data_IF_458136890533
#
_entry.id   IF_458136890533
#
_cell.length_a   1.000
_cell.length_b   1.000
_cell.length_c   1.000
_cell.angle_alpha   90.00
_cell.angle_beta   90.00
_cell.angle_gamma   90.00
#
_symmetry.space_group_name_H-M   'P 1'
#
loop_
_entity.id
_entity.type
_entity.pdbx_description
1 polymer ?
#
# COMPACT_ATOMS: atom_id res chain seq x y z
N UNK A 1 -43.56 4.82 -1.81
CA UNK A 1 -42.86 6.32 -1.97
C UNK A 1 -41.30 6.30 -2.32
N UNK A 2 -41.10 7.25 -3.78
CA UNK A 2 -40.13 7.00 -4.26
C UNK A 2 -39.41 8.07 -3.36
N UNK A 3 -37.97 7.48 -2.73
CA UNK A 3 -36.96 7.72 -2.51
C UNK A 3 -35.99 8.74 -3.44
N UNK A 4 -35.92 10.05 -3.56
CA UNK A 4 -35.48 10.96 -4.26
C UNK A 4 -33.83 10.85 -3.79
N UNK A 5 -33.02 10.07 -4.61
CA UNK A 5 -31.74 9.61 -3.99
C UNK A 5 -30.73 10.22 -5.09
N UNK A 6 -30.20 10.73 -5.04
CA UNK A 6 -29.08 11.14 -6.33
C UNK A 6 -28.46 9.78 -6.80
N UNK A 7 -28.63 9.44 -7.66
CA UNK A 7 -28.66 8.14 -8.89
C UNK A 7 -27.64 8.41 -9.86
N UNK A 8 -26.17 7.80 -9.17
CA UNK A 8 -25.58 8.09 -10.63
C UNK A 8 -25.32 7.01 -11.49
N UNK A 9 -25.33 7.29 -12.38
CA UNK A 9 -25.64 6.46 -13.61
C UNK A 9 -24.11 5.45 -13.78
N UNK A 10 -23.69 4.26 -13.28
CA UNK A 10 -22.99 2.93 -13.60
C UNK A 10 -21.84 3.84 -15.49
N UNK A 11 -23.10 3.63 -15.82
CA UNK A 11 -22.58 3.85 -17.64
C UNK A 11 -21.63 5.12 -17.73
N UNK A 12 -22.42 6.51 -17.17
CA UNK A 12 -21.50 7.80 -16.81
C UNK A 12 -20.17 7.59 -16.38
N UNK A 13 -20.14 6.86 -15.74
CA UNK A 13 -18.80 6.94 -14.64
C UNK A 13 -18.01 6.08 -15.52
N UNK A 14 -18.04 4.73 -16.21
CA UNK A 14 -17.59 3.81 -17.09
C UNK A 14 -17.08 4.66 -18.34
N UNK A 15 -17.85 4.99 -19.03
CA UNK A 15 -17.66 6.07 -20.05
C UNK A 15 -16.20 7.27 -19.87
N UNK A 16 -16.59 8.04 -18.71
CA UNK A 16 -15.76 8.79 -18.04
C UNK A 16 -14.00 8.34 -17.29
N UNK A 17 -14.27 7.41 -16.52
CA UNK A 17 -13.23 6.98 -15.78
C UNK A 17 -12.71 5.21 -16.40
N UNK A 18 -13.34 5.15 -17.04
CA UNK A 18 -13.36 3.06 -17.25
C UNK A 18 -13.94 2.34 -16.42
N UNK A 19 -14.50 1.06 -16.42
CA UNK A 19 -14.81 -0.01 -15.67
C UNK A 19 -13.82 -0.24 -14.39
N UNK A 20 -12.81 -0.74 -14.59
CA UNK A 20 -11.77 -1.01 -13.91
C UNK A 20 -11.60 0.17 -12.61
N UNK A 21 -11.57 1.41 -13.09
CA UNK A 21 -11.66 2.41 -12.03
C UNK A 21 -12.92 2.64 -10.83
N UNK A 22 -14.03 2.10 -11.74
CA UNK A 22 -15.60 2.38 -10.83
C UNK A 22 -15.43 0.69 -9.95
N UNK A 23 -15.24 -0.33 -10.84
CA UNK A 23 -15.29 -1.81 -9.69
C UNK A 23 -13.95 -1.54 -8.74
N UNK A 24 -12.27 -1.09 -8.79
CA UNK A 24 -11.64 -0.29 -7.59
C UNK A 24 -12.16 0.37 -6.81
N UNK A 25 -13.23 1.50 -7.14
CA UNK A 25 -14.33 2.42 -6.13
C UNK A 25 -14.94 1.82 -5.19
N UNK A 26 -15.52 0.69 -6.03
CA UNK A 26 -16.57 0.03 -5.47
C UNK A 26 -16.02 -0.84 -3.85
N UNK A 27 -14.74 -1.33 -4.23
CA UNK A 27 -14.16 -2.33 -3.39
C UNK A 27 -13.47 -1.66 -2.58
N UNK A 28 -12.95 -0.54 -2.90
CA UNK A 28 -12.05 0.40 -1.94
C UNK A 28 -12.79 1.37 -0.98
N UNK A 29 -14.18 1.50 -1.22
CA UNK A 29 -15.53 2.84 0.02
C UNK A 29 -14.70 2.20 1.12
N UNK A 30 -14.74 0.90 1.57
CA UNK A 30 -14.83 0.37 2.91
C UNK A 30 -15.41 -0.78 3.05
N UNK A 31 -15.47 -1.36 4.03
CA UNK A 31 -16.03 -2.71 4.56
C UNK A 31 -17.43 -3.00 3.83
N UNK A 32 -17.81 -4.11 3.12
CA UNK A 32 -18.88 -4.59 2.40
C UNK A 32 -20.27 -4.64 3.39
N UNK A 33 -19.87 -4.76 4.45
CA UNK A 33 -20.87 -4.66 5.46
C UNK A 33 -21.53 -3.07 6.06
N UNK A 34 -20.73 -2.17 5.70
CA UNK A 34 -21.09 -0.92 5.79
C UNK A 34 -21.73 -0.14 4.62
N UNK A 35 -23.49 0.81 4.83
CA UNK A 35 -23.14 1.54 4.20
C UNK A 35 -22.46 2.88 3.58
N UNK A 36 -21.98 3.02 2.41
CA UNK A 36 -21.54 4.26 1.89
C UNK A 36 -22.00 5.18 1.39
N UNK A 37 -22.03 6.56 1.40
CA UNK A 37 -22.48 7.20 0.09
C UNK A 37 -21.68 7.85 -0.50
N UNK A 38 -22.18 7.52 -1.79
CA UNK A 38 -21.06 8.18 -3.31
C UNK A 38 -20.50 9.03 -2.61
N UNK A 39 -19.22 9.14 -3.44
CA UNK A 39 -17.89 10.02 -3.28
C UNK A 39 -17.61 10.00 -4.63
N UNK A 40 -17.58 10.68 -5.37
CA UNK A 40 -16.30 11.65 -6.70
C UNK A 40 -15.21 11.41 -6.47
N UNK A 41 -14.54 12.11 -5.55
CA UNK A 41 -13.29 12.71 -5.33
C UNK A 41 -12.02 10.79 -4.76
N UNK A 42 -13.74 9.85 -4.24
CA UNK A 42 -12.90 8.90 -3.98
C UNK A 42 -12.63 8.16 -5.37
N UNK A 43 -13.45 8.40 -5.99
CA UNK A 43 -13.15 7.77 -7.48
C UNK A 43 -12.43 7.96 -8.07
N UNK A 44 -11.95 9.20 -8.17
CA UNK A 44 -10.72 10.08 -8.74
C UNK A 44 -9.69 9.47 -8.52
N UNK A 45 -9.35 9.57 -6.71
CA UNK A 45 -8.44 8.96 -6.20
C UNK A 45 -7.72 7.10 -6.86
N UNK A 46 -8.71 6.50 -7.00
CA UNK A 46 -8.91 5.01 -7.94
C UNK A 46 -8.19 5.32 -9.52
N UNK A 47 -8.87 6.40 -9.90
CA UNK A 47 -8.42 6.55 -11.38
C UNK A 47 -7.04 7.03 -11.30
N UNK A 48 -6.69 7.85 -10.19
CA UNK A 48 -4.81 8.05 -10.35
C UNK A 48 -4.40 6.96 -9.83
N UNK A 49 -4.70 6.21 -8.76
CA UNK A 49 -4.10 5.06 -9.03
C UNK A 49 -3.74 4.16 -9.94
N UNK A 50 -4.59 4.37 -11.15
CA UNK A 50 -4.71 3.19 -11.97
C UNK A 50 -3.53 4.00 -12.89
N UNK A 51 -3.61 5.45 -13.03
CA UNK A 51 -2.57 5.86 -13.98
C UNK A 51 -1.17 6.02 -13.86
N UNK A 52 -1.27 6.04 -12.02
CA UNK A 52 0.37 5.53 -11.55
C UNK A 52 0.60 4.36 -11.94
N UNK A 53 -0.66 3.44 -11.71
CA UNK A 53 0.06 1.65 -11.96
C UNK A 53 0.66 2.09 -13.84
N UNK A 54 -0.13 1.90 -14.65
CA UNK A 54 0.21 2.22 -16.01
C UNK A 54 1.35 2.89 -16.17
N UNK A 55 1.69 4.26 -15.33
CA UNK A 55 2.79 4.73 -15.77
C UNK A 55 3.97 4.42 -15.47
N UNK A 56 4.31 2.83 -14.30
CA UNK A 56 5.00 2.06 -13.83
C UNK A 56 5.05 0.50 -14.84
N UNK A 57 4.50 0.37 -15.19
CA UNK A 57 4.06 -0.49 -16.36
C UNK A 57 4.94 -0.27 -17.69
N UNK A 58 4.17 0.73 -18.26
CA UNK A 58 3.83 1.29 -19.77
C UNK A 58 4.64 2.67 -19.73
N UNK A 59 5.53 2.80 -20.81
CA UNK A 59 5.89 3.50 -21.50
C UNK A 59 5.00 4.53 -22.07
N UNK A 60 5.84 6.21 -22.54
CA UNK A 60 5.29 6.81 -23.47
C UNK A 60 4.16 6.31 -24.36
N UNK A 61 5.37 5.25 -25.55
CA UNK A 61 5.22 4.94 -26.59
C UNK A 61 4.26 3.49 -26.32
N UNK A 62 3.26 2.95 -25.11
CA UNK A 62 2.36 2.00 -25.29
C UNK A 62 3.66 0.50 -25.23
N UNK A 63 4.58 0.35 -25.11
CA UNK A 63 5.65 -0.40 -24.74
C UNK A 63 5.61 -0.77 -23.34
N UNK A 64 5.79 -2.26 -22.74
CA UNK A 64 6.64 -2.27 -21.85
C UNK A 64 7.82 -1.40 -21.03
N UNK A 65 7.74 -0.85 -20.07
CA UNK A 65 9.13 0.15 -19.66
C UNK A 65 9.92 -0.53 -19.12
N UNK A 66 11.23 0.12 -19.97
CA UNK A 66 12.14 -0.77 -20.03
C UNK A 66 13.46 -0.25 -18.54
N UNK A 67 12.21 0.02 -17.56
CA UNK A 67 12.61 0.02 -15.84
C UNK A 67 12.57 -1.79 -15.27
N UNK A 68 11.46 -2.32 -16.25
CA UNK A 68 11.30 -3.85 -16.26
C UNK A 68 11.96 -4.60 -16.57
N UNK A 69 13.44 -5.39 -16.30
CA UNK A 69 13.74 -5.97 -16.69
C UNK A 69 14.11 -7.55 -15.92
N UNK A 70 14.45 -8.42 -16.46
CA UNK A 70 14.76 -9.90 -16.25
C UNK A 70 16.06 -10.01 -14.71
N UNK A 71 16.65 -9.07 -15.32
CA UNK A 71 17.84 -9.20 -14.81
C UNK A 71 17.85 -7.96 -13.39
N UNK A 72 16.86 -7.69 -13.12
CA UNK A 72 16.40 -6.99 -12.09
C UNK A 72 16.69 -7.69 -10.48
N UNK A 73 18.19 -7.25 -9.93
CA UNK A 73 17.62 -7.98 -8.48
C UNK A 73 17.00 -7.05 -7.20
N UNK A 74 16.27 -7.03 -6.96
CA UNK A 74 14.95 -6.04 -5.99
C UNK A 74 16.32 -6.30 -4.78
N UNK A 75 16.00 -5.07 -3.92
CA UNK A 75 17.01 -4.92 -2.69
C UNK A 75 15.81 -5.68 -1.52
N UNK A 76 16.23 -6.14 -0.18
CA UNK A 76 15.52 -6.79 0.63
C UNK A 76 13.91 -5.61 1.17
N UNK A 77 14.18 -4.84 1.24
CA UNK A 77 12.97 -3.84 1.11
C UNK A 77 11.74 -3.83 0.48
N UNK A 78 12.43 -4.24 -0.65
CA UNK A 78 11.56 -4.29 -2.34
C UNK A 78 10.73 -6.01 -1.73
N UNK A 79 11.70 -7.21 -1.67
CA UNK A 79 11.19 -8.24 -1.42
C UNK A 79 10.28 -8.42 -0.52
N UNK A 80 10.92 -7.62 0.55
CA UNK A 80 9.89 -7.72 2.24
C UNK A 80 8.24 -7.08 1.67
N UNK A 81 8.95 -6.04 0.99
CA UNK A 81 7.24 -4.84 0.40
C UNK A 81 6.28 -6.29 0.09
N UNK A 82 7.15 -6.59 -0.97
CA UNK A 82 6.08 -7.76 -2.49
C UNK A 82 5.44 -8.89 -1.54
N UNK A 83 6.36 -10.02 -0.74
CA UNK A 83 5.93 -10.93 -0.25
C UNK A 83 4.94 -10.50 0.69
N UNK A 84 4.85 -9.19 1.60
CA UNK A 84 3.99 -9.00 2.58
C UNK A 84 2.61 -8.58 1.46
N UNK A 85 2.92 -8.25 0.43
CA UNK A 85 1.85 -7.14 -0.36
C UNK A 85 1.06 -8.45 -0.63
N UNK A 86 1.68 -10.19 -1.48
CA UNK A 86 0.96 -10.50 -2.07
C UNK A 86 0.41 -12.12 -0.51
N UNK A 87 1.15 -11.62 0.60
CA UNK A 87 0.29 -12.27 1.29
C UNK A 87 -0.70 -11.65 1.83
N UNK A 88 -0.82 -10.43 2.23
CA UNK A 88 -1.74 -9.50 2.82
C UNK A 88 -3.05 -9.67 1.77
N UNK A 89 -2.62 -9.58 0.57
CA UNK A 89 -4.05 -9.02 -0.53
C UNK A 89 -4.98 -10.48 -0.53
N UNK A 90 -4.28 -12.09 -0.77
CA UNK A 90 -4.57 -13.21 -0.41
C UNK A 90 -5.73 -13.17 0.84
N UNK A 91 -5.15 -12.63 1.91
CA UNK A 91 -5.78 -13.33 3.15
C UNK A 91 -6.90 -11.84 3.19
N UNK A 92 -6.67 -10.73 2.64
CA UNK A 92 -7.86 -9.89 2.32
C UNK A 92 -9.05 -9.88 1.17
N UNK A 93 -8.55 -11.04 0.86
CA UNK A 93 -10.16 -11.44 -0.18
C UNK A 93 -10.60 -12.16 0.40
N UNK A 94 -9.86 -13.26 0.80
CA UNK A 94 -10.17 -14.42 1.52
C UNK A 94 -11.37 -14.06 2.88
N UNK A 95 -11.34 -12.92 3.14
CA UNK A 95 -12.27 -12.19 4.18
C UNK A 95 -13.16 -11.10 3.72
N UNK A 96 -12.79 -10.88 2.22
CA UNK A 96 -13.93 -9.70 1.85
C UNK A 96 -13.05 -8.47 2.56
N UNK A 97 -12.06 -8.30 2.92
CA UNK A 97 -11.45 -7.15 3.11
C UNK A 97 -10.81 -6.28 2.17
N UNK A 98 -11.55 -6.54 0.62
CA UNK A 98 -10.85 -5.63 -0.42
C UNK A 98 -10.90 -3.76 0.01
N UNK A 99 -10.77 -3.03 0.56
CA UNK A 99 -10.63 -1.84 0.87
C UNK A 99 -9.13 -2.32 1.71
N UNK A 100 -8.82 -2.75 2.28
CA UNK A 100 -7.48 -3.10 2.47
C UNK A 100 -6.84 -3.87 1.88
N UNK A 101 -6.73 -4.41 1.18
CA UNK A 101 -6.22 -5.10 -0.19
C UNK A 101 -6.07 -3.98 -1.17
N UNK A 102 -6.56 -3.17 -1.68
CA UNK A 102 -6.84 -1.66 -2.46
C UNK A 102 -5.54 -0.74 -1.48
N UNK A 103 -5.41 -0.62 -0.59
CA UNK A 103 -4.91 -0.02 0.42
C UNK A 103 -2.98 -0.38 0.39
N UNK A 104 -3.25 -1.79 0.33
CA UNK A 104 -1.88 -2.42 0.06
C UNK A 104 -1.12 -2.59 -1.03
N UNK A 105 -1.86 -2.73 -2.18
CA UNK A 105 -1.90 -2.46 -3.68
C UNK A 105 -1.09 -0.84 -3.56
N UNK A 106 -1.95 0.09 -3.09
CA UNK A 106 -1.25 1.45 -3.27
C UNK A 106 -0.22 1.58 -2.72
N UNK A 107 0.05 1.14 -1.60
CA UNK A 107 1.51 1.12 -0.24
C UNK A 107 2.71 0.39 -1.63
N UNK A 108 2.38 -1.02 -2.20
CA UNK A 108 3.44 -1.49 -2.88
C UNK A 108 3.56 -0.53 -4.37
N UNK A 109 2.65 -0.29 -5.20
CA UNK A 109 3.07 0.53 -6.54
C UNK A 109 3.67 1.91 -6.11
N UNK A 110 3.53 2.61 -4.68
CA UNK A 110 4.65 3.95 -4.06
C UNK A 110 5.56 3.51 -3.99
N UNK A 111 6.29 2.53 -3.40
CA UNK A 111 6.78 1.93 -3.67
C UNK A 111 7.86 1.82 -4.80
N UNK A 112 7.45 0.51 -5.58
CA UNK A 112 8.14 0.41 -7.19
C UNK A 112 8.48 1.73 -8.05
N UNK A 113 7.31 2.75 -8.16
CA UNK A 113 7.54 4.25 -8.64
C UNK A 113 8.89 4.66 -8.03
N UNK A 114 9.67 4.46 -7.09
CA UNK A 114 10.74 5.31 -6.59
C UNK A 114 11.83 4.08 -7.46
N UNK A 115 11.75 2.74 -7.45
CA UNK A 115 12.48 1.82 -8.26
C UNK A 115 13.32 2.55 -9.34
N UNK A 116 14.44 2.22 -9.78
CA UNK A 116 15.19 3.16 -11.02
C UNK A 116 15.09 1.34 -11.79
N UNK A 117 14.98 0.12 -11.35
CA UNK A 117 14.84 -1.45 -11.63
C UNK A 117 13.53 -2.16 -11.22
N UNK A 118 13.20 -2.83 -11.92
CA UNK A 118 12.18 -3.63 -11.42
C UNK A 118 12.02 -4.87 -11.95
N UNK A 119 12.56 -5.69 -10.98
CA UNK A 119 11.95 -7.64 -11.41
C UNK A 119 10.73 -7.96 -12.49
N UNK A 120 10.81 -8.00 -13.44
CA UNK A 120 9.81 -8.72 -14.52
C UNK A 120 8.51 -10.02 -13.62
N UNK A 121 9.19 -10.41 -12.84
CA UNK A 121 8.86 -11.52 -11.77
C UNK A 121 7.59 -10.62 -11.12
N UNK A 122 8.19 -9.83 -10.35
CA UNK A 122 8.03 -9.40 -9.44
C UNK A 122 6.54 -7.98 -9.69
N UNK A 123 6.30 -7.56 -11.06
CA UNK A 123 5.35 -7.27 -11.59
C UNK A 123 4.15 -8.46 -12.18
N UNK A 124 4.96 -9.77 -12.55
CA UNK A 124 4.01 -10.57 -13.26
C UNK A 124 2.85 -10.76 -11.77
N UNK A 125 3.61 -10.61 -10.71
CA UNK A 125 2.69 -11.56 -9.63
C UNK A 125 2.22 -10.27 -8.87
N UNK A 126 2.53 -8.92 -9.41
CA UNK A 126 1.52 -7.96 -8.89
C UNK A 126 0.25 -7.70 -9.96
N UNK A 127 0.32 -7.96 -11.13
CA UNK A 127 -0.36 -7.98 -11.86
C UNK A 127 -1.64 -9.03 -11.65
N UNK A 128 -1.34 -10.47 -11.31
CA UNK A 128 -2.18 -11.28 -10.92
C UNK A 128 -2.75 -10.73 -9.88
N UNK A 129 -2.39 -10.51 -8.17
CA UNK A 129 -2.97 -9.98 -7.11
C UNK A 129 -3.76 -8.66 -7.78
N UNK A 130 -3.80 -7.77 -8.57
CA UNK A 130 -4.40 -6.70 -8.91
C UNK A 130 -5.42 -7.23 -9.68
N UNK A 131 -5.60 -8.07 -10.42
CA UNK A 131 -6.03 -8.94 -11.73
C UNK A 131 -8.08 -8.77 -10.96
N UNK A 132 -8.25 -9.56 -9.73
CA UNK A 132 -9.41 -9.23 -9.06
C UNK A 132 -10.14 -8.16 -9.23
N UNK A 133 -9.49 -7.03 -8.85
CA UNK A 133 -9.87 -5.63 -8.92
C UNK A 133 -9.86 -4.81 -9.56
N UNK A 134 -8.86 -5.32 -10.75
CA UNK A 134 -8.83 -4.74 -12.16
C UNK A 134 -8.11 -5.30 -13.23
N UNK A 135 -9.59 -5.95 -14.14
CA UNK A 135 -9.22 -7.34 -14.68
C UNK A 135 -8.86 -7.03 -16.18
N UNK A 136 -9.31 -5.93 -16.72
CA UNK A 136 -9.06 -5.70 -18.09
C UNK A 136 -7.74 -5.10 -18.06
N UNK A 137 -7.19 -4.18 -17.50
CA UNK A 137 -6.18 -3.63 -16.89
C UNK A 137 -4.88 -4.65 -16.80
N UNK A 138 -5.13 -5.49 -15.56
CA UNK A 138 -4.20 -6.68 -15.93
C UNK A 138 -3.82 -7.70 -16.77
N UNK A 139 -5.00 -7.69 -17.68
CA UNK A 139 -4.83 -8.60 -19.07
C UNK A 139 -4.31 -7.63 -19.63
N UNK A 140 -4.20 -6.53 -20.33
CA UNK A 140 -3.36 -5.62 -20.84
C UNK A 140 -1.70 -5.67 -20.84
N UNK A 141 -1.64 -5.43 -19.22
CA UNK A 141 -0.51 -5.94 -18.97
C UNK A 141 0.41 -6.46 -18.97
N UNK A 142 -0.45 -8.01 -18.73
CA UNK A 142 -0.42 -9.43 -18.77
C UNK A 142 0.76 -9.56 -20.73
N UNK A 143 -0.34 -9.05 -21.14
CA UNK A 143 -0.02 -9.46 -22.72
C UNK A 143 1.08 -8.69 -22.79
N UNK A 144 1.40 -7.12 -22.40
CA UNK A 144 3.00 -6.80 -22.63
C UNK A 144 3.54 -7.02 -22.17
N UNK A 145 4.08 -7.95 -21.18
CA UNK A 145 4.74 -9.07 -20.67
C UNK A 145 5.42 -10.18 -21.47
N UNK A 146 4.62 -10.09 -22.47
CA UNK A 146 4.90 -11.26 -23.54
C UNK A 146 3.93 -12.51 -23.52
N UNK A 147 3.22 -12.73 -22.42
CA UNK A 147 2.18 -13.53 -22.31
C UNK A 147 1.14 -13.58 -23.69
N UNK A 148 0.81 -15.24 -23.59
CA UNK A 148 -0.43 -15.11 -24.70
C UNK A 148 -1.71 -15.75 -24.61
N UNK A 149 -1.56 -16.32 -23.56
CA UNK A 149 -2.94 -17.11 -22.29
C UNK A 149 -3.37 -15.99 -22.01
N UNK A 150 -5.10 -16.16 -21.70
CA UNK A 150 -5.57 -15.37 -20.23
C UNK A 150 -4.96 -15.59 -18.92
N UNK A 151 -4.64 -14.08 -18.37
CA UNK A 151 -4.54 -13.89 -16.93
C UNK A 151 -5.48 -14.94 -15.71
N UNK A 152 -6.67 -14.78 -16.11
CA UNK A 152 -7.78 -15.13 -15.33
C UNK A 152 -7.27 -17.06 -14.95
N UNK A 153 -6.46 -17.69 -15.26
CA UNK A 153 -6.49 -19.12 -15.12
C UNK A 153 -4.52 -19.25 -14.50
N UNK A 154 -4.09 -17.99 -14.38
CA UNK A 154 -3.06 -18.09 -13.80
C UNK A 154 -2.75 -18.97 -12.28
N UNK A 155 -2.03 -19.52 -11.61
CA UNK A 155 -1.92 -19.68 -10.27
C UNK A 155 -1.41 -18.30 -9.45
N UNK A 156 -2.15 -18.47 -8.44
CA UNK A 156 -1.83 -17.35 -7.53
C UNK A 156 -0.49 -17.29 -6.89
N UNK A 157 0.17 -16.19 -7.20
CA UNK A 157 1.52 -15.71 -6.63
C UNK A 157 1.68 -16.18 -5.14
N UNK A 158 3.05 -17.06 -4.75
CA UNK A 158 3.53 -17.57 -3.86
C UNK A 158 3.89 -16.84 -2.90
N UNK A 159 4.18 -16.70 -1.49
CA UNK A 159 4.77 -16.00 -0.85
C UNK A 159 5.89 -16.68 -0.23
N UNK A 160 7.23 -16.32 0.73
CA UNK A 160 7.82 -16.58 1.84
C UNK A 160 7.28 -15.79 3.04
N UNK A 161 7.27 -17.19 3.83
CA UNK A 161 6.86 -16.22 5.24
C UNK A 161 8.08 -15.70 5.86
N UNK A 162 9.16 -15.87 6.01
CA UNK A 162 10.46 -15.63 6.05
C UNK A 162 10.83 -13.98 5.75
N UNK A 163 10.20 -13.85 4.63
CA UNK A 163 10.07 -12.27 4.14
C UNK A 163 9.13 -11.66 4.29
N UNK A 164 8.37 -11.97 5.28
CA UNK A 164 7.34 -11.28 5.31
C UNK A 164 7.35 -10.37 7.15
N UNK A 165 8.67 -11.61 7.67
CA UNK A 165 8.49 -10.71 8.46
C UNK A 165 9.70 -9.32 8.63
N UNK A 166 9.10 -8.30 9.10
CA UNK A 166 10.02 -7.36 9.36
C UNK A 166 11.03 -7.27 10.69
N UNK A 167 12.43 -6.91 10.58
CA UNK A 167 12.99 -6.55 11.59
C UNK A 167 13.06 -5.63 12.14
N UNK A 168 12.60 -4.47 11.48
CA UNK A 168 12.56 -3.48 11.79
C UNK A 168 10.93 -3.18 12.10
N UNK A 169 10.35 -1.67 13.36
CA UNK A 169 8.70 -1.60 13.65
C UNK A 169 9.24 -0.22 13.69
N UNK A 170 7.64 0.07 13.30
CA UNK A 170 7.65 1.85 13.47
C UNK A 170 7.20 1.92 14.97
N UNK A 171 7.97 2.82 15.78
CA UNK A 171 7.20 3.08 17.15
C UNK A 171 6.78 4.61 17.43
N UNK A 172 6.11 5.05 17.36
CA UNK A 172 4.93 6.14 17.28
C UNK A 172 5.35 6.58 18.87
N UNK A 173 6.04 7.74 18.94
CA UNK A 173 6.61 8.93 19.92
C UNK A 173 5.25 9.70 19.84
N UNK A 174 5.41 10.12 21.83
CA UNK A 174 4.11 10.97 21.73
C UNK A 174 5.21 11.85 22.53
N UNK A 175 4.53 13.16 23.18
CA UNK A 175 4.99 13.77 24.50
C UNK A 175 3.29 14.57 24.93
N UNK A 176 3.67 14.01 26.19
CA UNK A 176 1.82 14.14 27.04
C UNK A 176 0.79 13.93 26.24
N UNK A 177 0.82 11.90 25.77
CA UNK A 177 0.01 11.59 24.79
C UNK A 177 -0.19 12.74 23.66
N UNK A 178 0.38 13.56 23.03
CA UNK A 178 0.28 13.83 21.63
C UNK A 178 1.48 13.45 20.41
N UNK A 179 0.43 12.77 19.46
CA UNK A 179 1.74 12.28 18.43
C UNK A 179 2.88 13.25 18.24
N UNK A 180 4.16 13.24 18.64
CA UNK A 180 4.86 14.27 17.52
C UNK A 180 6.37 13.61 16.64
N UNK A 181 6.09 12.40 16.76
CA UNK A 181 7.48 11.84 14.91
C UNK A 181 7.06 10.26 15.47
N UNK A 182 7.74 9.49 14.09
CA UNK A 182 7.42 8.39 14.52
C UNK A 182 9.07 7.61 14.20
N UNK A 183 9.84 6.28 14.70
CA UNK A 183 11.17 6.58 15.03
C UNK A 183 11.06 4.90 14.11
N UNK A 184 11.91 4.69 13.74
CA UNK A 184 12.04 3.19 13.13
C UNK A 184 13.21 1.94 13.96
N UNK A 185 12.53 1.14 14.16
CA UNK A 185 13.85 0.52 15.55
C UNK A 185 13.68 -1.01 14.97
N UNK A 186 14.87 -1.89 15.66
CA UNK A 186 14.75 -3.04 15.24
C UNK A 186 13.72 -3.94 16.04
N UNK A 187 12.93 -4.91 15.46
CA UNK A 187 11.90 -5.18 16.24
C UNK A 187 12.22 -5.96 17.73
N UNK A 188 11.51 -5.37 18.84
CA UNK A 188 11.53 -5.78 20.38
C UNK A 188 13.40 -5.24 21.19
N UNK A 189 13.31 -3.81 20.25
CA UNK A 189 14.61 -3.33 20.40
C UNK A 189 14.15 -2.74 22.75
N UNK A 190 15.29 -2.54 23.12
CA UNK A 190 14.74 -2.00 24.76
C UNK A 190 14.66 -0.79 24.60
N UNK A 191 14.03 -0.08 25.86
CA UNK A 191 13.55 1.29 26.26
C UNK A 191 14.88 2.21 25.64
N UNK A 192 15.86 2.09 25.99
CA UNK A 192 17.44 2.63 26.27
C UNK A 192 17.52 2.96 24.44
N UNK A 193 17.56 2.50 23.52
CA UNK A 193 17.58 2.31 22.59
C UNK A 193 16.70 3.11 21.67
N UNK A 194 15.37 2.62 22.31
CA UNK A 194 13.94 3.97 21.50
C UNK A 194 14.48 5.03 22.16
N UNK A 195 14.85 5.20 23.15
CA UNK A 195 14.63 6.66 23.81
C UNK A 195 15.88 7.31 22.78
N UNK A 196 17.07 6.99 23.05
CA UNK A 196 17.91 7.60 22.39
C UNK A 196 17.80 7.89 20.62
N UNK A 197 17.15 7.31 20.14
CA UNK A 197 16.94 6.85 18.92
C UNK A 197 15.58 7.87 18.37
N UNK A 198 14.56 8.30 20.05
CA UNK A 198 13.98 9.18 19.53
C UNK A 198 13.88 10.59 19.88
N UNK A 199 15.04 10.94 21.00
CA UNK A 199 16.32 11.93 21.34
C UNK A 199 16.87 12.62 19.83
N UNK A 200 17.33 11.61 19.23
CA UNK A 200 18.00 12.10 18.07
C UNK A 200 17.40 13.21 16.73
N UNK A 201 15.66 13.00 17.00
CA UNK A 201 14.84 13.56 16.23
C UNK A 201 14.43 15.54 17.01
N UNK A 202 14.91 15.71 16.00
CA UNK A 202 14.78 17.40 15.97
C UNK A 202 13.46 17.55 16.70
N UNK A 203 12.49 16.96 16.15
CA UNK A 203 11.01 17.69 16.50
C UNK A 203 10.78 16.78 18.27
N UNK A 204 11.76 15.90 18.67
CA UNK A 204 11.42 15.40 19.65
C UNK A 204 12.16 16.04 20.53
N UNK A 205 13.28 16.36 20.06
CA UNK A 205 14.38 17.27 21.30
C UNK A 205 13.82 18.62 21.68
N UNK A 206 13.22 19.24 20.96
CA UNK A 206 12.71 20.56 20.82
C UNK A 206 11.67 20.33 21.81
N UNK A 207 10.79 19.74 21.69
CA UNK A 207 10.20 19.62 22.63
C UNK A 207 10.23 19.44 24.60
N UNK A 208 11.64 18.18 24.19
CA UNK A 208 12.31 17.55 25.36
C UNK A 208 13.41 18.90 26.36
N UNK A 209 13.66 19.48 25.31
CA UNK A 209 15.01 20.30 25.81
C UNK A 209 14.46 21.50 26.48
N UNK A 210 12.92 21.78 25.90
CA UNK A 210 12.34 22.98 26.41
C UNK A 210 11.56 22.94 27.91
N UNK A 211 11.84 21.52 28.78
CA UNK A 211 11.10 21.21 29.89
C UNK A 211 11.87 19.73 30.44
N UNK A 212 11.56 19.49 31.42
CA UNK A 212 12.53 18.05 32.05
C UNK A 212 11.55 16.89 31.84
N UNK A 213 12.19 16.12 31.51
CA UNK A 213 11.27 14.25 31.37
C UNK A 213 11.39 14.47 32.78
N UNK A 214 9.88 13.62 33.02
CA UNK A 214 9.10 13.40 34.49
C UNK A 214 9.20 12.27 34.50
N UNK A 215 8.43 11.59 33.17
CA UNK A 215 8.08 9.65 33.04
C UNK A 215 8.23 9.88 32.03
N UNK A 216 9.07 8.34 31.14
CA UNK A 216 9.04 8.02 30.56
C UNK A 216 8.41 6.34 30.35
N UNK A 217 6.73 6.02 29.32
CA UNK A 217 6.43 5.17 29.10
C UNK A 217 6.70 4.41 27.85
N UNK A 218 7.45 2.92 27.82
CA UNK A 218 7.78 2.37 26.41
C UNK A 218 6.81 1.14 26.66
N UNK A 219 6.17 1.23 25.42
CA UNK A 219 5.63 -0.28 24.87
C UNK A 219 6.38 -1.28 23.67
N UNK A 220 7.22 -2.07 23.98
CA UNK A 220 7.33 -2.13 22.83
C UNK A 220 6.90 -2.90 21.17
N UNK A 221 7.92 -2.17 20.47
CA UNK A 221 7.65 -2.12 18.71
C UNK A 221 6.06 -1.37 18.59
N UNK A 222 5.34 -0.60 19.74
CA UNK A 222 4.33 0.27 19.01
C UNK A 222 4.19 1.71 20.00
N UNK A 223 4.67 1.82 20.84
CA UNK A 223 4.93 3.52 21.39
C UNK A 223 5.99 3.84 22.49
N UNK A 224 6.25 4.80 22.46
CA UNK A 224 7.16 5.63 22.85
C UNK A 224 6.21 7.06 23.70
N UNK A 225 6.11 7.28 24.81
CA UNK A 225 5.72 8.34 25.31
C UNK A 225 6.53 9.10 26.10
N UNK A 226 7.20 10.22 26.28
CA UNK A 226 7.37 11.32 27.08
C UNK A 226 6.72 12.20 27.93
N UNK A 227 6.48 12.26 29.49
CA UNK A 227 5.97 12.82 29.77
C UNK A 227 6.61 14.78 30.79
N UNK A 228 6.43 15.16 29.69
CA UNK A 228 7.70 16.57 29.95
C UNK A 228 6.97 17.28 31.05
N UNK A 229 7.22 17.89 31.88
CA UNK A 229 6.98 19.09 32.90
C UNK A 229 7.57 20.41 32.46
#
# INVERSE_FOLDING_TARGET
>A
MYKRQNVVNPDDIINEYGADSMRLYEMFMGPLNKSKPWNTKGLQGCYRFIKKLWGIIVDEEGNLSSKITEDATPDKETLHLHHTTVKKVGDDIEHLHFNTAVSQLMIYCNHLQKCENISKDLIADLIKIAAPFMPHLSEEFWSLLGNKNTLAYEEWPRYDEALTQSDEVTVAVQINGKLRANITLAKDSDEKTAVDTALSVEKVSNYTSAGSIVKTIYVPNRLLNFVVK
#
